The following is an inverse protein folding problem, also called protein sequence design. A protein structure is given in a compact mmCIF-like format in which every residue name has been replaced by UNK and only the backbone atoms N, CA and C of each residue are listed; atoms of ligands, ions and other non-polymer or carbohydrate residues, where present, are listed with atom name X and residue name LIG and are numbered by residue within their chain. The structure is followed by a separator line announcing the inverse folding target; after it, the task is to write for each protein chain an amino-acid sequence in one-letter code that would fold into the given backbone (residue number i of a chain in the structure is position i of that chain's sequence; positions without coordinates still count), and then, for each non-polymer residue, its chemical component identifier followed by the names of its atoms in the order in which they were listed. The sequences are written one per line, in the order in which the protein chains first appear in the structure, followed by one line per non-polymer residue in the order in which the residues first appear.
data_IF_429943193157
#
_entry.id   IF_429943193157
#
_cell.length_a   1.000
_cell.length_b   1.000
_cell.length_c   1.000
_cell.angle_alpha   90.00
_cell.angle_beta   90.00
_cell.angle_gamma   90.00
#
_symmetry.space_group_name_H-M   'P 1'
#
loop_
_entity.id
_entity.type
_entity.pdbx_description
1 polymer ?
#
# COMPACT_ATOMS: atom_id res chain seq x y z
N UNK A 1 -5.11 -4.48 -12.99
CA UNK A 1 -5.01 -4.44 -11.29
C UNK A 1 -5.13 -6.19 -11.02
N UNK A 2 -4.11 -6.15 -9.85
CA UNK A 2 -3.43 -7.73 -9.37
C UNK A 2 -3.58 -7.31 -8.05
N UNK A 3 -3.83 -8.52 -7.60
CA UNK A 3 -4.41 -9.08 -5.86
C UNK A 3 -3.34 -10.30 -6.08
N UNK A 4 -2.23 -10.14 -4.88
CA UNK A 4 -1.75 -11.69 -4.87
C UNK A 4 -2.22 -12.31 -3.78
N UNK A 5 -1.36 -13.51 -3.32
CA UNK A 5 -2.51 -14.37 -2.43
C UNK A 5 -1.91 -13.80 -0.70
N UNK A 6 -2.92 -14.34 0.16
CA UNK A 6 -2.38 -13.76 1.54
C UNK A 6 -2.32 -12.62 1.65
N UNK A 7 -3.12 -11.54 0.96
CA UNK A 7 -3.40 -10.11 0.99
C UNK A 7 -4.83 -10.01 1.84
N UNK A 8 -4.29 -9.08 2.70
CA UNK A 8 -5.58 -8.56 3.64
C UNK A 8 -6.05 -7.20 3.28
N UNK A 9 -7.07 -7.24 3.13
CA UNK A 9 -7.97 -5.67 2.98
C UNK A 9 -8.89 -5.34 3.97
N UNK A 10 -8.66 -4.02 4.33
CA UNK A 10 -9.09 -3.62 5.34
C UNK A 10 -10.88 -3.11 4.84
N UNK A 11 -11.59 -3.11 5.82
CA UNK A 11 -13.00 -2.36 5.53
C UNK A 11 -12.67 -0.52 4.88
N UNK A 12 -13.42 -0.08 3.81
CA UNK A 12 -13.55 1.01 3.21
C UNK A 12 -11.60 1.37 2.32
N UNK A 13 -11.22 0.39 2.78
CA UNK A 13 -9.99 0.50 1.45
C UNK A 13 -10.38 0.85 -0.01
N UNK A 14 -10.34 1.61 -0.54
CA UNK A 14 -10.16 2.37 -1.82
C UNK A 14 -8.90 2.34 -2.54
N UNK A 15 -8.76 0.78 -3.42
CA UNK A 15 -8.48 0.68 -5.04
C UNK A 15 -8.19 1.22 -5.87
N UNK A 16 -7.56 2.00 -6.13
CA UNK A 16 -7.02 3.02 -7.73
C UNK A 16 -7.17 1.56 -8.93
N UNK A 17 -7.39 2.44 -10.36
CA UNK A 17 -7.63 1.16 -11.05
C UNK A 17 -6.02 0.83 -11.27
N UNK A 18 -5.78 -0.29 -12.00
CA UNK A 18 -4.48 -0.56 -12.17
C UNK A 18 -3.63 -0.86 -11.19
N UNK A 19 -4.32 -0.90 -9.39
CA UNK A 19 -3.06 -0.95 -8.90
C UNK A 19 -2.53 -2.16 -8.47
N UNK A 20 -1.44 -2.66 -8.58
CA UNK A 20 -1.10 -3.81 -7.94
C UNK A 20 -0.26 -3.69 -6.42
N UNK A 21 -1.42 -5.08 -5.61
CA UNK A 21 -0.76 -5.57 -4.62
C UNK A 21 0.03 -7.25 -4.64
N UNK A 22 1.02 -7.34 -4.10
CA UNK A 22 2.07 -8.54 -4.52
C UNK A 22 1.27 -8.74 -3.17
N UNK A 23 1.88 -10.80 -2.77
CA UNK A 23 1.44 -11.59 -1.66
C UNK A 23 2.28 -10.87 -0.50
N UNK A 24 1.39 -11.41 0.31
CA UNK A 24 1.60 -11.09 2.04
C UNK A 24 1.25 -9.82 2.18
N UNK A 25 0.36 -8.65 1.29
CA UNK A 25 0.68 -7.13 2.25
C UNK A 25 -0.43 -7.26 2.58
N UNK A 26 -0.53 -6.25 3.86
CA UNK A 26 -1.76 -5.69 4.64
C UNK A 26 -1.68 -4.19 4.27
N UNK A 27 -3.41 -4.40 4.18
CA UNK A 27 -3.69 -3.24 3.53
C UNK A 27 -5.01 -2.94 5.20
N UNK A 28 -4.46 -1.98 5.89
CA UNK A 28 -5.84 -1.52 6.84
C UNK A 28 -7.18 -0.83 5.97
N UNK A 29 -8.11 -0.86 7.23
CA UNK A 29 -9.39 -0.06 7.38
C UNK A 29 -9.33 1.45 6.93
N UNK A 30 -9.87 1.99 6.06
CA UNK A 30 -10.38 3.45 5.15
C UNK A 30 -8.91 3.49 4.74
N UNK A 31 -7.72 2.32 3.96
CA UNK A 31 -7.05 3.16 3.07
C UNK A 31 -7.12 3.62 1.68
N UNK A 32 -6.47 4.60 1.24
CA UNK A 32 -7.07 4.81 -0.02
C UNK A 32 -5.95 4.47 -0.97
N UNK A 33 -5.73 4.06 -2.06
CA UNK A 33 -4.94 3.72 -2.84
C UNK A 33 -4.99 4.42 -3.83
N UNK A 34 -3.95 4.80 -4.34
CA UNK A 34 -3.96 5.97 -5.95
C UNK A 34 -4.08 4.77 -7.53
N UNK A 35 -4.31 5.24 -8.24
CA UNK A 35 -4.09 4.45 -9.82
C UNK A 35 -2.77 4.51 -9.85
N UNK A 36 -2.34 2.94 -10.23
CA UNK A 36 -1.04 2.67 -10.64
C UNK A 36 -0.15 2.31 -9.61
N UNK A 37 -0.65 2.37 -8.22
CA UNK A 37 -0.04 2.19 -7.03
C UNK A 37 0.73 0.84 -7.40
N UNK A 38 2.02 0.11 -6.73
CA UNK A 38 2.48 -0.78 -6.63
C UNK A 38 3.25 -1.08 -5.10
N UNK A 39 2.10 -2.26 -4.43
CA UNK A 39 2.53 -2.45 -3.15
C UNK A 39 3.40 -3.91 -3.44
N UNK A 40 4.45 -3.89 -2.88
CA UNK A 40 5.01 -5.12 -3.01
C UNK A 40 5.23 -5.73 -1.78
N UNK A 41 5.91 -7.05 -1.93
CA UNK A 41 5.64 -8.45 -0.42
C UNK A 41 6.06 -7.78 0.46
N UNK A 42 5.13 -8.50 1.34
CA UNK A 42 5.11 -8.10 3.14
C UNK A 42 4.97 -6.70 3.63
N UNK A 43 4.82 -5.79 2.45
CA UNK A 43 4.48 -4.62 2.55
C UNK A 43 3.20 -4.40 3.66
N UNK A 44 3.50 -3.40 4.90
CA UNK A 44 1.71 -3.10 5.56
C UNK A 44 1.55 -1.74 5.58
N UNK A 45 0.38 -1.62 5.42
CA UNK A 45 -0.01 -0.27 5.57
C UNK A 45 -1.17 -0.29 6.42
N UNK A 46 -0.71 0.70 7.33
CA UNK A 46 -1.47 0.52 8.58
C UNK A 46 -3.32 1.08 8.20
N UNK A 47 -4.01 1.82 9.15
CA UNK A 47 -5.67 1.92 9.44
C UNK A 47 -5.08 3.66 8.86
N UNK A 48 -6.11 4.00 7.42
CA UNK A 48 -6.52 5.65 7.55
C UNK A 48 -4.77 6.37 6.52
N UNK A 49 -4.18 5.05 5.52
CA UNK A 49 -3.01 5.56 5.45
C UNK A 49 -3.69 5.77 3.99
N UNK A 50 -3.82 7.34 3.52
CA UNK A 50 -3.56 7.36 1.82
C UNK A 50 -2.26 7.57 0.88
N UNK A 51 -2.30 6.80 -0.07
CA UNK A 51 -1.27 6.48 -0.85
C UNK A 51 -1.71 7.60 -2.25
N UNK A 52 -0.66 7.64 -2.56
CA UNK A 52 -0.54 8.83 -3.81
C UNK A 52 -1.02 8.23 -5.15
N UNK A 53 -1.17 8.13 -6.30
CA UNK A 53 -0.92 7.88 -7.63
C UNK A 53 0.08 7.57 -7.93
N UNK A 54 0.41 6.51 -9.09
CA UNK A 54 2.25 5.63 -9.16
C UNK A 54 3.05 5.51 -7.74
N UNK A 55 2.42 5.55 -6.82
CA UNK A 55 3.13 5.21 -5.68
C UNK A 55 3.81 3.57 -5.45
N UNK A 56 4.56 3.43 -5.32
CA UNK A 56 5.50 2.46 -5.15
C UNK A 56 6.32 1.77 -3.58
N UNK A 57 5.03 1.41 -3.20
CA UNK A 57 5.71 0.48 -1.87
C UNK A 57 6.41 -0.45 -1.84
N UNK A 58 7.77 -0.16 -1.55
CA UNK A 58 8.93 -1.79 -1.47
C UNK A 58 8.54 -2.59 -0.48
N UNK A 59 8.74 -3.80 -0.97
CA UNK A 59 8.68 -5.18 -0.16
C UNK A 59 9.15 -5.09 1.33
N UNK A 60 8.64 -5.66 2.31
CA UNK A 60 8.76 -5.37 3.68
C UNK A 60 8.80 -3.33 4.00
N UNK A 61 8.18 -2.64 3.68
CA UNK A 61 7.91 -1.34 4.12
C UNK A 61 6.52 -1.22 4.86
N UNK A 62 6.89 -0.32 6.28
CA UNK A 62 5.67 -0.28 6.84
C UNK A 62 5.41 1.23 6.83
N UNK A 63 4.01 1.52 6.53
CA UNK A 63 3.46 2.55 6.35
C UNK A 63 2.70 2.75 7.81
N UNK A 64 2.79 3.85 8.86
CA UNK A 64 2.15 4.55 9.67
C UNK A 64 1.13 4.89 9.17
N UNK A 65 -0.07 4.90 10.39
CA UNK A 65 -1.34 5.80 10.27
C UNK A 65 -1.43 7.14 10.42
N UNK A 66 -0.43 7.38 9.39
CA UNK A 66 -0.22 9.24 8.96
C UNK A 66 -0.47 9.16 7.32
N UNK A 67 -1.60 10.33 7.34
CA UNK A 67 -1.72 11.02 6.08
C UNK A 67 -0.67 11.25 5.23
N UNK A 68 -0.28 10.52 4.58
CA UNK A 68 1.79 11.01 3.56
C UNK A 68 0.74 11.09 2.33
N UNK A 69 1.24 12.03 1.94
CA UNK A 69 1.09 12.85 0.95
C UNK A 69 1.90 12.85 -0.41
N UNK A 70 3.29 12.28 0.24
CA UNK A 70 4.55 11.90 -0.50
C UNK A 70 4.62 10.99 -0.54
N UNK A 71 5.11 9.90 -1.74
CA UNK A 71 5.82 8.71 -1.99
C UNK A 71 6.67 8.16 -1.13
N UNK A 72 6.32 7.04 -0.51
CA UNK A 72 7.40 6.38 0.57
C UNK A 72 7.65 5.72 -0.27
N UNK A 73 9.33 5.91 -0.34
CA UNK A 73 10.15 5.08 -1.07
C UNK A 73 11.13 5.46 0.76
N UNK A 74 11.42 4.00 1.46
CA UNK A 74 11.74 3.50 2.75
C UNK A 74 13.13 3.53 1.56
N UNK A 75 13.75 4.87 2.28
CA UNK A 75 15.23 5.05 1.97
C UNK A 75 16.20 3.53 2.31
N UNK A 76 17.15 2.93 1.97
CA UNK A 76 17.77 2.34 2.35
C UNK A 76 17.93 1.68 3.76
N UNK A 77 17.46 0.94 4.31
CA UNK A 77 18.30 0.84 5.82
C UNK A 77 19.35 -0.42 5.43
N UNK A 78 20.83 0.16 4.46
CA UNK A 78 21.69 -0.32 4.71
C UNK A 78 22.75 0.89 4.37
#
# INVERSE_FOLDING_TARGET
MFIGNFVYIGNNAVLGKNAHIRDSAFIGKRVTIGVEAIVNYHAKINDGTSIGERAVIEGFAHIPASQCNSVVSPTSQY
#
